data_IF_021991755928
#
_entry.id   IF_021991755928
#
_cell.length_a   1.000
_cell.length_b   1.000
_cell.length_c   1.000
_cell.angle_alpha   90.00
_cell.angle_beta   90.00
_cell.angle_gamma   90.00
#
_symmetry.space_group_name_H-M   'P 1'
#
loop_
_entity.id
_entity.type
_entity.pdbx_description
1 polymer ?
#
# COMPACT_ATOMS: atom_id res chain seq x y z
N UNK A 1 -51.39 22.82 19.39
CA UNK A 1 -50.50 21.27 19.59
C UNK A 1 -50.07 21.16 18.16
N UNK A 2 -50.50 21.65 16.37
CA UNK A 2 -49.82 21.15 15.77
C UNK A 2 -48.74 21.90 15.08
N UNK A 3 -48.89 23.09 14.90
CA UNK A 3 -47.95 23.69 14.80
C UNK A 3 -46.52 23.83 15.47
N UNK A 4 -46.32 23.29 16.36
CA UNK A 4 -44.87 23.41 17.33
C UNK A 4 -44.53 22.15 16.59
N UNK A 5 -44.85 20.76 16.32
CA UNK A 5 -44.42 19.26 15.67
C UNK A 5 -44.68 19.85 13.61
N UNK A 6 -45.26 21.26 13.51
CA UNK A 6 -44.26 21.59 11.56
C UNK A 6 -43.06 22.23 12.15
N UNK A 7 -42.71 23.04 13.04
CA UNK A 7 -41.42 23.25 13.57
C UNK A 7 -40.41 22.58 13.28
N UNK A 8 -40.51 20.98 14.38
CA UNK A 8 -39.41 19.93 14.65
C UNK A 8 -39.25 19.44 13.40
N UNK A 9 -40.25 18.98 12.45
CA UNK A 9 -39.71 18.74 11.12
C UNK A 9 -39.39 19.12 9.82
N UNK A 10 -39.12 20.75 9.78
CA UNK A 10 -38.43 21.36 8.96
C UNK A 10 -37.32 21.59 9.54
N UNK A 11 -36.47 21.84 10.47
CA UNK A 11 -35.26 21.80 11.21
C UNK A 11 -34.24 20.60 10.84
N UNK A 12 -34.52 19.05 10.43
CA UNK A 12 -33.81 18.02 10.15
C UNK A 12 -32.93 17.84 8.59
N UNK A 13 -33.81 18.43 7.66
CA UNK A 13 -33.21 18.87 6.49
C UNK A 13 -31.79 19.61 6.06
N UNK A 14 -31.84 20.73 7.49
CA UNK A 14 -31.18 22.03 7.29
C UNK A 14 -29.44 20.94 7.96
N UNK A 15 -29.50 20.30 8.35
CA UNK A 15 -28.41 19.64 8.87
C UNK A 15 -27.27 18.89 8.25
N UNK A 16 -28.27 17.90 7.15
CA UNK A 16 -27.78 17.24 6.49
C UNK A 16 -27.30 18.01 4.99
N UNK A 17 -27.12 19.05 5.25
CA UNK A 17 -26.51 19.87 3.94
C UNK A 17 -24.88 20.54 4.55
N UNK A 18 -24.96 20.17 6.07
CA UNK A 18 -23.36 20.64 6.77
C UNK A 18 -22.30 20.10 6.79
N UNK A 19 -22.53 18.71 5.99
CA UNK A 19 -21.30 17.22 6.38
C UNK A 19 -20.39 17.64 5.48
N UNK A 20 -19.87 18.35 4.55
CA UNK A 20 -19.08 18.85 3.62
C UNK A 20 -18.52 20.06 4.01
N UNK A 21 -17.34 20.19 4.77
CA UNK A 21 -16.32 20.53 4.65
C UNK A 21 -15.05 20.45 3.54
N UNK A 22 -15.41 20.89 2.56
CA UNK A 22 -14.46 20.53 1.48
C UNK A 22 -13.18 21.39 2.12
N UNK A 23 -12.50 20.99 2.72
CA UNK A 23 -10.79 21.29 2.93
C UNK A 23 -9.84 21.96 1.67
N UNK A 24 -9.90 23.30 1.09
CA UNK A 24 -9.79 23.52 -0.40
C UNK A 24 -8.14 23.72 -0.12
N UNK A 25 -8.01 21.96 0.56
CA UNK A 25 -6.70 21.86 -0.15
C UNK A 25 -6.09 21.79 -1.37
N UNK A 26 -5.86 22.49 -2.20
CA UNK A 26 -5.47 22.79 -3.41
C UNK A 26 -4.55 22.21 -3.83
N UNK A 27 -4.92 20.89 -3.86
CA UNK A 27 -4.22 19.49 -5.06
C UNK A 27 -3.74 19.95 -6.04
N UNK A 28 -2.69 20.52 -6.25
CA UNK A 28 -2.12 21.41 -7.38
C UNK A 28 -1.51 20.45 -8.45
N UNK A 29 -1.38 20.67 -9.72
CA UNK A 29 -0.44 19.25 -10.33
C UNK A 29 0.82 18.87 -10.11
N UNK A 30 1.41 19.00 -9.33
CA UNK A 30 2.56 19.41 -8.53
C UNK A 30 2.70 18.66 -7.04
N UNK A 31 1.57 18.65 -6.22
CA UNK A 31 1.58 18.01 -5.36
C UNK A 31 2.19 16.33 -5.65
N UNK A 32 3.62 16.18 -4.62
CA UNK A 32 3.84 14.63 -4.68
C UNK A 32 3.59 14.46 -3.57
N UNK A 33 3.20 12.78 -3.11
CA UNK A 33 3.81 12.00 -2.05
C UNK A 33 4.73 11.31 -2.10
N UNK A 34 5.35 10.65 -1.21
CA UNK A 34 6.09 10.00 -0.97
C UNK A 34 5.83 8.81 -0.78
N UNK A 35 6.35 7.64 -1.17
CA UNK A 35 5.81 5.98 -1.05
C UNK A 35 6.92 5.04 -1.08
N UNK A 36 6.81 4.17 -0.12
CA UNK A 36 7.58 3.05 -0.24
C UNK A 36 7.06 1.86 -0.24
N UNK A 37 8.12 0.79 -0.73
CA UNK A 37 8.12 -0.34 -0.77
C UNK A 37 8.88 -1.08 -0.11
N UNK A 38 8.38 -1.93 1.14
CA UNK A 38 8.72 -2.94 1.43
C UNK A 38 8.89 -4.33 0.76
N UNK A 39 9.92 -5.21 0.78
CA UNK A 39 9.81 -6.79 0.63
C UNK A 39 10.63 -7.49 1.93
N UNK A 40 9.06 -8.01 1.99
CA UNK A 40 9.27 -9.14 2.82
C UNK A 40 9.26 -10.72 2.70
N UNK A 41 10.13 -11.51 2.74
CA UNK A 41 10.01 -12.81 2.03
C UNK A 41 9.46 -14.23 2.87
N UNK A 42 8.74 -15.04 2.71
CA UNK A 42 8.27 -16.12 4.18
C UNK A 42 7.89 -17.55 3.07
N UNK A 43 8.33 -18.03 3.95
CA UNK A 43 8.15 -19.77 3.51
C UNK A 43 7.17 -19.97 4.42
N UNK A 44 5.90 -20.63 4.23
CA UNK A 44 4.95 -20.97 4.85
C UNK A 44 4.42 -20.64 5.63
N UNK A 45 4.77 -19.48 5.44
CA UNK A 45 4.14 -18.14 6.72
C UNK A 45 5.32 -18.03 8.10
N UNK A 46 6.20 -18.70 7.68
CA UNK A 46 7.61 -18.30 8.16
C UNK A 46 8.62 -17.35 8.04
N UNK A 47 8.96 -16.14 8.26
CA UNK A 47 9.93 -15.46 8.10
C UNK A 47 11.19 -16.44 7.31
N UNK A 48 11.62 -16.05 6.09
CA UNK A 48 12.79 -16.52 5.26
C UNK A 48 13.84 -15.96 6.17
N UNK A 49 14.93 -17.28 6.51
CA UNK A 49 15.86 -16.47 7.01
C UNK A 49 16.91 -17.81 6.38
N UNK A 50 18.24 -17.11 6.27
CA UNK A 50 19.37 -17.92 5.29
C UNK A 50 19.94 -18.63 6.14
N UNK A 51 20.33 -19.80 5.48
CA UNK A 51 21.10 -20.55 6.59
C UNK A 51 20.88 -21.35 8.00
N UNK A 52 19.76 -20.92 8.28
CA UNK A 52 19.51 -21.36 9.74
C UNK A 52 18.46 -22.45 9.75
N UNK A 53 17.25 -21.99 9.06
CA UNK A 53 16.08 -22.85 9.16
C UNK A 53 15.78 -23.94 7.98
N UNK A 54 15.46 -25.09 8.55
CA UNK A 54 14.81 -26.14 7.66
C UNK A 54 13.55 -25.97 7.24
N UNK A 55 13.17 -25.65 6.17
CA UNK A 55 11.74 -25.77 5.54
C UNK A 55 10.93 -27.20 4.65
N UNK A 56 9.76 -26.64 4.42
CA UNK A 56 9.26 -28.37 3.33
C UNK A 56 8.80 -27.64 2.89
N UNK A 57 8.80 -28.20 1.26
CA UNK A 57 8.16 -27.70 0.10
C UNK A 57 6.73 -28.09 -0.06
N UNK A 58 6.05 -28.32 -1.22
CA UNK A 58 4.65 -28.74 -1.50
C UNK A 58 4.45 -30.47 -1.32
N UNK A 59 5.85 -31.26 -1.16
CA UNK A 59 5.75 -32.68 -1.21
C UNK A 59 6.14 -32.76 0.10
N UNK A 60 6.63 -32.48 1.08
CA UNK A 60 6.74 -32.42 2.14
C UNK A 60 8.12 -32.11 2.30
N UNK A 61 9.29 -32.27 1.85
CA UNK A 61 10.81 -32.52 1.38
C UNK A 61 11.19 -31.60 1.62
N UNK A 62 12.72 -31.60 2.72
CA UNK A 62 13.16 -30.89 3.51
C UNK A 62 14.29 -30.12 2.40
N UNK A 63 13.96 -28.79 2.42
CA UNK A 63 15.29 -27.61 1.75
C UNK A 63 15.66 -26.73 2.87
N UNK A 64 16.73 -25.73 2.35
CA UNK A 64 17.44 -25.16 3.31
C UNK A 64 17.38 -23.68 1.98
N UNK A 65 17.73 -23.06 2.66
CA UNK A 65 17.48 -21.12 1.22
C UNK A 65 18.67 -20.82 2.07
N UNK A 66 19.67 -20.74 1.34
CA UNK A 66 21.58 -20.01 1.44
C UNK A 66 21.88 -18.69 0.69
N UNK A 67 20.84 -18.93 -0.28
CA UNK A 67 20.93 -17.76 -1.17
C UNK A 67 19.22 -17.17 -1.52
N UNK A 68 19.01 -15.70 -1.77
CA UNK A 68 17.48 -15.55 -2.12
C UNK A 68 17.59 -14.17 -2.47
N UNK A 69 17.89 -13.98 -3.73
CA UNK A 69 18.37 -12.47 -4.47
C UNK A 69 17.52 -12.64 -6.04
N UNK A 70 16.87 -11.74 -5.92
CA UNK A 70 15.89 -11.11 -7.69
C UNK A 70 16.35 -9.77 -8.00
N UNK A 71 15.50 -9.42 -9.25
CA UNK A 71 15.58 -8.39 -9.52
C UNK A 71 14.41 -7.94 -9.63
N UNK A 72 13.60 -6.53 -9.36
CA UNK A 72 12.33 -6.21 -9.31
C UNK A 72 13.19 -4.99 -10.20
N UNK A 73 12.19 -4.60 -11.58
CA UNK A 73 12.07 -3.61 -12.25
C UNK A 73 10.79 -3.45 -13.08
N UNK A 74 10.39 -2.21 -13.59
CA UNK A 74 9.66 -1.38 -14.45
C UNK A 74 7.98 -1.23 -13.39
N UNK A 75 8.68 -0.68 -11.97
CA UNK A 75 7.68 -0.43 -11.40
C UNK A 75 6.94 0.58 -11.94
N UNK A 76 5.18 0.71 -11.91
CA UNK A 76 4.17 1.53 -12.82
C UNK A 76 3.59 1.87 -11.54
N UNK A 77 2.96 3.62 -11.44
CA UNK A 77 2.21 3.41 -10.28
C UNK A 77 1.03 4.05 -11.58
N UNK A 78 -0.24 3.24 -11.17
CA UNK A 78 -1.65 3.57 -11.76
C UNK A 78 -2.23 4.79 -10.96
N UNK A 79 -2.81 5.99 -11.33
CA UNK A 79 -4.15 7.27 -10.98
C UNK A 79 -4.87 6.58 -10.93
N UNK A 80 -5.92 7.14 -10.60
CA UNK A 80 -7.71 6.95 -10.46
C UNK A 80 -7.74 7.55 -12.06
N UNK A 81 -7.24 8.65 -12.39
CA UNK A 81 -7.77 8.95 -13.38
C UNK A 81 -6.76 8.46 -14.84
N UNK A 82 -6.71 7.03 -14.82
CA UNK A 82 -6.21 6.31 -15.95
C UNK A 82 -4.31 6.75 -16.22
N UNK A 83 -4.27 7.57 -15.87
CA UNK A 83 -2.68 7.96 -16.02
C UNK A 83 -1.52 7.02 -15.51
N UNK A 84 -0.94 6.68 -15.91
CA UNK A 84 0.70 5.62 -15.39
C UNK A 84 1.51 6.72 -14.66
N UNK A 85 2.21 6.94 -13.69
CA UNK A 85 3.78 7.43 -13.47
C UNK A 85 4.52 6.38 -13.53
N UNK A 86 5.87 6.28 -14.35
CA UNK A 86 6.94 5.50 -14.28
C UNK A 86 7.95 6.07 -13.54
N UNK A 87 8.48 4.90 -12.41
CA UNK A 87 9.79 5.47 -11.60
C UNK A 87 10.61 5.16 -12.14
N UNK A 88 11.77 6.61 -12.29
CA UNK A 88 12.60 6.22 -12.95
C UNK A 88 14.04 5.96 -12.54
N UNK A 89 14.68 4.75 -13.41
CA UNK A 89 15.83 3.88 -13.33
C UNK A 89 15.16 2.82 -12.14
N UNK A 90 14.23 2.04 -12.51
CA UNK A 90 13.24 1.25 -11.89
C UNK A 90 13.85 -0.48 -11.80
N UNK A 91 15.49 -0.43 -11.30
CA UNK A 91 15.96 -1.26 -12.17
C UNK A 91 16.64 -1.89 -10.33
N UNK A 92 16.01 -2.89 -9.31
CA UNK A 92 16.34 -2.51 -8.01
C UNK A 92 17.13 -4.72 -8.18
N UNK A 93 17.91 -4.67 -7.21
CA UNK A 93 18.90 -5.66 -6.94
C UNK A 93 18.11 -6.01 -4.99
N UNK A 94 17.26 -6.65 -5.30
CA UNK A 94 16.31 -7.36 -4.00
C UNK A 94 17.51 -8.45 -3.55
N UNK A 95 17.83 -8.75 -2.41
CA UNK A 95 18.51 -9.42 -1.79
C UNK A 95 18.29 -9.69 -0.45
N UNK A 96 18.02 -10.93 -0.29
CA UNK A 96 17.34 -11.25 1.45
C UNK A 96 18.70 -11.18 2.52
N UNK A 97 20.37 -11.33 2.12
CA UNK A 97 21.50 -11.34 2.34
C UNK A 97 21.68 -9.51 2.97
N UNK A 98 20.98 -8.43 2.53
CA UNK A 98 21.20 -6.71 2.57
C UNK A 98 19.71 -6.09 2.64
N UNK A 99 19.60 -6.02 4.16
CA UNK A 99 18.21 -5.82 4.94
C UNK A 99 18.06 -3.90 3.67
N UNK A 100 19.12 -2.95 3.57
CA UNK A 100 19.07 -2.24 2.77
C UNK A 100 18.57 -2.22 0.86
N UNK A 101 18.35 -3.31 0.97
CA UNK A 101 18.11 -3.60 -0.98
C UNK A 101 16.70 -4.15 -0.76
N UNK A 102 15.92 -3.76 0.44
CA UNK A 102 14.54 -4.54 0.75
C UNK A 102 13.39 -3.59 0.80
N UNK A 103 13.97 -2.08 0.65
CA UNK A 103 13.60 -1.23 0.59
C UNK A 103 13.98 -0.26 -0.32
N UNK A 104 12.70 0.23 -1.02
CA UNK A 104 12.73 1.35 -2.09
C UNK A 104 12.03 2.54 -2.45
#
# INVERSE_FOLDING_TARGET
>A
MKISQYLLALLCPIILLSSCKKSDDDITANTKSSFTIEFEHQVNGAALALNTNTYKNAKGEDFKINVFKYYVSNIKLSKADGSTYLIPESYFLIDESKSASKLI
#
